data_IF_406658437488
#
_entry.id   IF_406658437488
#
_cell.length_a   1.000
_cell.length_b   1.000
_cell.length_c   1.000
_cell.angle_alpha   90.00
_cell.angle_beta   90.00
_cell.angle_gamma   90.00
#
_symmetry.space_group_name_H-M   'P 1'
#
loop_
_entity.id
_entity.type
_entity.pdbx_description
1 polymer ?
#
# COMPACT_ATOMS: atom_id res chain seq x y z
N UNK A 1 17.77 -9.79 -0.19
CA UNK A 1 18.36 -9.01 -0.03
C UNK A 1 17.55 -7.46 0.71
N UNK A 2 17.97 -7.51 2.02
CA UNK A 2 17.41 -5.77 2.59
C UNK A 2 17.90 -5.05 2.56
N UNK A 3 17.65 -3.72 2.34
CA UNK A 3 18.27 -2.15 2.57
C UNK A 3 17.18 -0.97 2.83
N UNK A 4 17.77 -0.21 3.27
CA UNK A 4 17.25 1.02 4.10
C UNK A 4 17.80 2.07 3.32
N UNK A 5 16.83 2.75 2.11
CA UNK A 5 17.25 4.00 1.28
C UNK A 5 17.40 4.70 2.39
N UNK A 6 18.62 5.79 2.12
CA UNK A 6 19.05 7.05 2.42
C UNK A 6 19.04 8.13 1.13
N UNK A 7 18.03 9.17 1.42
CA UNK A 7 18.56 10.37 0.60
C UNK A 7 19.08 11.45 1.48
N UNK A 8 20.39 11.94 0.66
CA UNK A 8 20.73 13.07 1.51
C UNK A 8 21.03 14.33 0.55
N UNK A 9 20.63 16.08 1.05
CA UNK A 9 21.11 16.70 0.37
C UNK A 9 22.40 17.15 0.67
N UNK A 10 22.96 16.68 -0.55
CA UNK A 10 24.71 17.78 -0.33
C UNK A 10 24.69 19.43 -1.19
N UNK A 11 23.59 19.28 -1.49
CA UNK A 11 23.16 21.02 -1.71
C UNK A 11 23.70 22.29 -1.22
N UNK A 12 23.43 23.24 -1.92
CA UNK A 12 23.76 24.72 -0.62
C UNK A 12 22.50 25.15 -0.51
N UNK A 13 21.46 24.45 -0.88
CA UNK A 13 20.34 24.76 -0.38
C UNK A 13 19.01 23.61 0.11
N UNK A 14 17.93 24.17 0.69
CA UNK A 14 16.74 23.24 0.85
C UNK A 14 16.45 22.43 -0.71
N UNK A 15 15.82 21.18 -0.36
CA UNK A 15 15.04 20.66 -1.63
C UNK A 15 14.30 20.22 -1.14
N UNK A 16 13.11 20.81 -1.84
CA UNK A 16 11.52 20.53 -1.68
C UNK A 16 10.97 19.84 -2.88
N UNK A 17 9.63 18.84 -1.93
CA UNK A 17 9.24 18.38 -2.95
C UNK A 17 10.07 17.39 -3.96
N UNK A 18 11.07 16.45 -3.05
CA UNK A 18 12.30 15.35 -3.99
C UNK A 18 11.28 13.97 -3.87
N UNK A 19 11.39 13.72 -5.59
CA UNK A 19 10.85 12.49 -5.37
C UNK A 19 12.03 11.72 -5.99
N UNK A 20 12.35 10.29 -6.01
CA UNK A 20 13.33 9.44 -6.10
C UNK A 20 12.38 8.22 -6.95
N UNK A 21 12.56 8.28 -8.66
CA UNK A 21 12.11 7.08 -8.99
C UNK A 21 13.24 5.95 -8.81
N UNK A 22 12.88 4.71 -8.82
CA UNK A 22 13.52 3.42 -8.43
C UNK A 22 13.00 2.75 -9.74
N UNK A 23 13.78 2.47 -10.73
CA UNK A 23 13.41 1.27 -11.54
C UNK A 23 14.43 0.55 -11.85
N UNK A 24 13.34 -1.03 -11.74
CA UNK A 24 14.43 -2.34 -10.80
C UNK A 24 13.81 -3.09 -12.37
N UNK A 25 15.03 -4.19 -12.73
CA UNK A 25 14.79 -5.13 -14.31
C UNK A 25 13.78 -6.06 -13.75
N UNK A 26 13.47 -7.15 -14.34
CA UNK A 26 12.05 -7.68 -14.73
C UNK A 26 12.83 -8.73 -13.57
N UNK A 27 13.66 -9.30 -13.75
CA UNK A 27 14.61 -10.55 -13.08
C UNK A 27 14.01 -10.05 -11.43
N UNK A 28 14.12 -8.70 -10.94
CA UNK A 28 13.63 -8.04 -9.36
C UNK A 28 12.74 -7.83 -9.08
N UNK A 29 11.99 -8.26 -7.91
CA UNK A 29 10.77 -7.63 -7.03
C UNK A 29 11.29 -7.10 -6.09
N UNK A 30 10.40 -6.05 -5.62
CA UNK A 30 10.90 -5.34 -4.45
C UNK A 30 9.58 -5.28 -3.48
N UNK A 31 10.04 -5.37 -2.41
CA UNK A 31 8.61 -5.75 -1.14
C UNK A 31 8.95 -4.54 -0.37
N UNK A 32 7.74 -3.45 0.39
CA UNK A 32 7.80 -2.71 0.94
C UNK A 32 8.14 -3.80 2.74
N UNK A 33 9.11 -3.17 3.54
CA UNK A 33 9.38 -4.06 4.85
C UNK A 33 7.90 -3.82 5.87
N UNK A 34 8.02 -5.22 6.35
CA UNK A 34 6.52 -5.25 7.11
C UNK A 34 5.63 -6.02 6.00
N UNK A 35 5.58 -6.40 4.85
CA UNK A 35 4.32 -7.35 3.93
C UNK A 35 4.83 -8.95 4.70
N UNK A 36 4.05 -9.08 5.98
CA UNK A 36 3.62 -10.15 5.93
C UNK A 36 2.42 -11.05 5.99
N UNK A 37 1.79 -9.51 5.23
CA UNK A 37 0.56 -9.93 4.74
C UNK A 37 0.38 -10.70 3.07
N UNK A 38 1.45 -10.92 2.24
CA UNK A 38 1.76 -11.32 1.16
C UNK A 38 2.45 -12.84 1.53
N UNK A 39 2.91 -13.08 2.74
CA UNK A 39 2.98 -14.61 2.80
C UNK A 39 2.30 -15.23 3.57
N UNK A 40 0.87 -14.41 4.10
CA UNK A 40 -0.26 -14.59 5.63
C UNK A 40 -1.65 -14.93 4.48
N UNK A 41 -1.70 -13.98 3.79
CA UNK A 41 -3.35 -14.53 3.39
C UNK A 41 -3.30 -15.44 2.24
N UNK A 42 -3.80 -16.41 2.42
CA UNK A 42 -4.27 -17.56 1.37
C UNK A 42 -5.34 -16.84 0.13
N UNK A 43 -4.94 -17.15 -0.75
CA UNK A 43 -5.44 -17.09 -1.88
C UNK A 43 -7.15 -17.20 -2.03
N UNK A 44 -7.96 -16.34 -2.04
CA UNK A 44 -9.35 -16.29 -1.72
C UNK A 44 -9.71 -16.99 -3.10
N UNK A 45 -9.96 -18.19 -3.03
CA UNK A 45 -10.34 -19.34 -3.50
C UNK A 45 -12.15 -18.72 -3.94
N UNK A 46 -12.51 -18.32 -5.41
CA UNK A 46 -13.33 -17.62 -5.01
C UNK A 46 -14.48 -18.96 -6.12
N UNK A 47 -14.79 -19.84 -4.98
CA UNK A 47 -15.72 -21.26 -5.04
C UNK A 47 -16.95 -20.96 -5.57
N UNK A 48 -17.67 -20.78 -6.49
CA UNK A 48 -18.72 -20.22 -7.01
C UNK A 48 -20.33 -20.54 -6.19
N UNK A 49 -20.54 -20.29 -5.25
CA UNK A 49 -22.04 -20.22 -4.27
C UNK A 49 -22.90 -21.65 -4.87
N UNK A 50 -23.19 -22.23 -4.23
CA UNK A 50 -24.11 -23.45 -4.74
C UNK A 50 -25.41 -22.46 -4.63
N UNK A 51 -25.87 -23.17 -5.27
CA UNK A 51 -27.62 -22.40 -5.58
C UNK A 51 -28.41 -22.61 -4.33
N UNK A 52 -28.19 -23.61 -3.47
CA UNK A 52 -28.55 -23.97 -2.33
C UNK A 52 -28.34 -22.48 -1.15
N UNK A 53 -26.54 -22.07 -0.85
CA UNK A 53 -26.60 -20.81 -0.41
C UNK A 53 -27.22 -19.31 -1.02
N UNK A 54 -27.89 -19.27 -2.17
CA UNK A 54 -28.09 -18.16 -2.98
C UNK A 54 -29.79 -18.53 -2.72
N UNK A 55 -30.14 -19.59 -2.72
CA UNK A 55 -31.74 -18.85 -2.08
C UNK A 55 -31.55 -18.95 -0.13
N UNK A 56 -30.62 -19.27 0.16
CA UNK A 56 -31.13 -18.76 1.70
C UNK A 56 -30.68 -17.66 2.12
N UNK A 57 -29.79 -16.91 1.58
CA UNK A 57 -29.53 -15.92 1.05
C UNK A 57 -30.65 -14.47 0.91
N UNK A 58 -31.17 -15.13 -0.27
CA UNK A 58 -32.63 -15.01 -0.52
C UNK A 58 -33.96 -14.49 0.43
N UNK A 59 -33.92 -15.52 0.98
CA UNK A 59 -35.11 -16.22 1.91
C UNK A 59 -34.82 -14.76 3.02
N UNK A 60 -33.36 -14.76 3.61
CA UNK A 60 -33.16 -13.84 5.09
C UNK A 60 -33.65 -12.25 4.82
N UNK A 61 -32.81 -11.88 3.35
CA UNK A 61 -32.81 -10.78 2.87
C UNK A 61 -34.51 -10.42 2.88
N UNK A 62 -35.87 -11.15 2.37
CA UNK A 62 -37.22 -10.92 2.47
C UNK A 62 -37.42 -10.85 3.95
N UNK A 63 -37.22 -12.19 4.52
CA UNK A 63 -37.45 -11.65 5.87
C UNK A 63 -37.02 -10.39 6.97
N UNK A 64 -35.59 -10.11 6.85
CA UNK A 64 -35.18 -8.72 7.23
C UNK A 64 -35.80 -7.78 6.23
N UNK A 65 -35.88 -7.48 5.59
CA UNK A 65 -36.85 -5.75 4.89
C UNK A 65 -38.57 -6.65 5.12
N UNK A 66 -39.18 -7.46 5.78
CA UNK A 66 -40.63 -8.10 6.72
C UNK A 66 -40.63 -6.95 7.83
N UNK A 67 -39.81 -7.76 8.82
CA UNK A 67 -39.58 -7.04 10.18
C UNK A 67 -39.08 -5.75 10.06
N UNK A 68 -38.30 -5.10 8.85
CA UNK A 68 -38.53 -3.56 8.98
C UNK A 68 -39.39 -2.53 9.00
N UNK A 69 -40.76 -3.12 7.88
CA UNK A 69 -41.58 -2.57 7.51
C UNK A 69 -42.42 -2.97 8.86
N UNK A 70 -42.37 -3.77 9.60
CA UNK A 70 -43.00 -4.25 10.94
C UNK A 70 -43.14 -3.23 11.93
N UNK A 71 -42.03 -2.46 11.98
CA UNK A 71 -41.52 -1.52 12.78
C UNK A 71 -41.83 -0.43 13.06
N UNK A 72 -42.44 0.14 11.61
CA UNK A 72 -42.17 1.64 11.30
C UNK A 72 -44.05 2.02 11.82
N UNK A 73 -45.09 0.84 11.94
CA UNK A 73 -46.53 1.28 12.17
C UNK A 73 -46.99 1.18 13.54
N UNK A 74 -46.04 0.42 14.41
CA UNK A 74 -46.74 0.11 15.88
C UNK A 74 -46.43 1.86 17.08
N UNK A 75 -46.79 2.71 17.14
CA UNK A 75 -46.74 3.58 17.65
C UNK A 75 -46.83 3.27 19.14
N UNK A 76 -46.42 2.63 19.88
CA UNK A 76 -46.58 2.29 21.51
C UNK A 76 -45.82 0.84 21.22
N UNK A 77 -44.80 1.36 22.11
CA UNK A 77 -43.47 0.48 23.75
C UNK A 77 -42.17 0.82 23.42
N UNK A 78 -41.65 1.28 24.63
CA UNK A 78 -40.71 1.37 24.65
C UNK A 78 -39.77 0.04 24.63
N UNK A 79 -39.04 -0.09 24.43
CA UNK A 79 -37.89 -1.46 24.75
C UNK A 79 -36.51 -1.23 24.22
N UNK A 80 -35.69 -0.56 24.95
CA UNK A 80 -34.49 -0.44 25.16
C UNK A 80 -33.38 -1.73 23.89
N UNK A 81 -33.09 -1.33 22.57
CA UNK A 81 -32.14 -2.24 22.10
C UNK A 81 -30.92 -0.62 21.70
N UNK A 82 -30.27 -0.80 22.26
CA UNK A 82 -28.77 -0.04 21.73
C UNK A 82 -28.60 -0.72 20.28
N UNK A 83 -28.82 -0.32 19.09
CA UNK A 83 -28.05 -0.66 17.95
C UNK A 83 -26.56 -0.72 18.01
N UNK A 84 -26.20 -2.13 18.29
CA UNK A 84 -24.89 -2.53 18.48
C UNK A 84 -24.34 -2.32 16.91
N UNK A 85 -24.38 -1.68 16.46
CA UNK A 85 -23.82 -1.56 14.60
C UNK A 85 -22.36 -1.14 14.92
N UNK A 86 -22.06 -2.66 15.21
CA UNK A 86 -20.42 -2.48 14.84
C UNK A 86 -20.17 -2.64 13.78
N UNK A 87 -19.27 -1.89 13.43
CA UNK A 87 -19.31 -1.40 11.67
C UNK A 87 -17.28 -1.54 11.79
N UNK A 88 -16.73 -3.03 12.12
CA UNK A 88 -15.46 -3.30 11.66
C UNK A 88 -15.19 -3.34 10.13
N UNK A 89 -15.78 -3.10 9.34
CA UNK A 89 -15.68 -2.84 7.52
C UNK A 89 -15.97 -0.98 7.73
N UNK A 90 -15.38 -0.11 8.54
CA UNK A 90 -15.35 0.86 8.04
C UNK A 90 -13.86 1.35 8.72
N UNK A 91 -13.74 0.97 9.98
CA UNK A 91 -12.55 1.11 10.82
C UNK A 91 -11.32 0.24 9.92
N UNK A 92 -11.32 -0.69 9.52
CA UNK A 92 -10.71 -1.68 8.76
C UNK A 92 -10.34 -1.05 7.23
N UNK A 93 -11.04 0.09 6.82
CA UNK A 93 -10.97 0.87 4.71
C UNK A 93 -10.15 2.16 5.91
N UNK A 94 -10.11 2.99 6.90
CA UNK A 94 -9.51 4.04 7.26
C UNK A 94 -8.28 3.53 7.70
N UNK A 95 -7.66 2.27 8.48
CA UNK A 95 -6.49 1.75 8.83
C UNK A 95 -5.43 1.88 7.07
N UNK A 96 -6.13 1.19 6.00
CA UNK A 96 -5.36 1.11 4.50
C UNK A 96 -5.39 2.81 3.85
N UNK A 97 -5.54 3.48 4.74
CA UNK A 97 -5.64 5.17 4.38
C UNK A 97 -4.41 5.30 5.35
N UNK A 98 -2.69 4.89 4.70
CA UNK A 98 -1.84 5.17 4.73
C UNK A 98 -2.11 7.12 5.22
N UNK A 99 -1.56 7.68 6.31
CA UNK A 99 -1.40 8.85 6.71
C UNK A 99 -1.17 9.56 6.12
N UNK A 100 -2.41 10.59 5.61
CA UNK A 100 -2.49 11.35 4.10
C UNK A 100 -1.79 12.83 3.80
N UNK A 101 -0.50 12.60 5.54
CA UNK A 101 0.66 13.09 5.34
C UNK A 101 1.41 13.09 6.24
N UNK A 102 2.15 12.12 5.48
CA UNK A 102 3.60 11.58 5.88
C UNK A 102 4.26 12.76 5.08
N UNK A 103 5.69 13.39 5.73
CA UNK A 103 6.39 14.17 5.37
C UNK A 103 7.36 13.20 4.40
N UNK A 104 7.21 11.99 3.87
CA UNK A 104 8.15 10.88 3.61
C UNK A 104 7.45 9.76 3.31
N UNK A 105 7.37 9.40 2.43
CA UNK A 105 6.67 7.94 1.93
C UNK A 105 6.85 7.35 0.59
N UNK A 106 7.30 5.98 0.70
CA UNK A 106 7.14 5.46 -0.74
C UNK A 106 5.89 4.38 -1.02
N UNK A 107 6.19 4.32 -2.77
CA UNK A 107 5.14 3.90 -3.14
C UNK A 107 5.84 2.79 -3.64
N UNK A 108 4.98 1.80 -4.54
CA UNK A 108 5.16 0.22 -5.15
C UNK A 108 4.44 0.42 -6.16
N UNK A 109 4.78 0.67 -7.46
CA UNK A 109 4.68 -0.38 -8.20
C UNK A 109 5.27 -1.53 -8.75
N UNK A 110 4.57 -3.14 -9.61
CA UNK A 110 5.91 -4.02 -9.14
C UNK A 110 7.32 -4.29 -9.53
N UNK A 111 7.78 -3.31 -10.46
CA UNK A 111 9.15 -3.31 -10.67
C UNK A 111 9.83 -1.68 -10.39
N UNK A 112 8.86 -0.56 -10.08
CA UNK A 112 9.07 0.45 -9.48
C UNK A 112 8.61 0.88 -8.62
N UNK A 113 9.85 1.61 -7.65
CA UNK A 113 9.67 2.76 -6.38
C UNK A 113 9.66 3.49 -6.48
N UNK A 114 8.75 4.44 -5.80
CA UNK A 114 9.02 5.32 -5.43
C UNK A 114 8.92 6.05 -4.09
N UNK A 115 10.26 6.81 -4.55
CA UNK A 115 10.54 7.72 -2.72
C UNK A 115 9.87 8.99 -2.70
N UNK A 116 8.91 9.84 -1.52
CA UNK A 116 9.10 11.00 -2.20
C UNK A 116 9.24 11.67 -0.47
N UNK A 117 10.25 12.66 -0.18
CA UNK A 117 10.59 13.61 0.70
C UNK A 117 9.59 15.00 0.68
N UNK A 118 8.89 15.49 0.91
CA UNK A 118 8.66 16.81 1.09
C UNK A 118 9.68 17.90 1.15
N UNK A 119 10.53 17.20 2.49
CA UNK A 119 11.59 18.59 2.46
C UNK A 119 13.15 17.75 3.23
N UNK A 120 14.09 18.30 2.17
CA UNK A 120 15.18 17.85 2.78
C UNK A 120 16.39 19.20 3.56
N UNK A 121 16.57 19.56 4.39
CA UNK A 121 17.77 20.03 4.75
C UNK A 121 18.61 20.19 4.28
N UNK A 122 19.43 21.26 4.07
CA UNK A 122 21.09 21.30 3.54
C UNK A 122 21.56 20.49 4.73
N UNK A 123 22.45 19.37 3.96
CA UNK A 123 23.38 18.75 4.54
C UNK A 123 22.55 17.25 5.97
N UNK A 124 21.45 17.50 5.63
CA UNK A 124 20.47 16.29 6.39
C UNK A 124 20.50 15.55 5.60
N UNK A 125 20.02 13.94 6.11
CA UNK A 125 19.24 12.76 5.55
C UNK A 125 18.04 12.73 5.83
N UNK A 126 17.25 11.84 5.14
CA UNK A 126 16.32 11.44 5.10
C UNK A 126 16.03 9.34 4.79
N UNK A 127 15.95 8.85 6.04
CA UNK A 127 16.05 7.54 6.01
C UNK A 127 14.40 7.24 5.89
N UNK A 128 14.36 6.34 4.78
CA UNK A 128 12.93 6.02 4.59
C UNK A 128 13.38 4.27 4.94
N UNK A 129 11.85 3.78 5.44
CA UNK A 129 11.32 2.22 5.49
C UNK A 129 12.05 1.23 4.67
N UNK A 130 12.47 0.12 5.54
CA UNK A 130 13.06 -1.01 4.51
C UNK A 130 12.93 -1.53 3.46
N UNK A 131 13.36 -1.68 2.71
CA UNK A 131 13.02 -2.51 1.16
C UNK A 131 13.11 -3.92 0.83
N UNK A 132 12.99 -4.85 0.20
CA UNK A 132 13.75 -6.18 0.41
C UNK A 132 13.40 -6.60 -0.94
N UNK A 133 14.52 -6.60 -1.48
CA UNK A 133 15.18 -6.57 -3.01
C UNK A 133 14.74 -8.44 -3.31
N UNK A 134 13.80 -9.06 -4.05
CA UNK A 134 14.07 -10.37 -4.25
C UNK A 134 14.28 -10.95 -5.59
N UNK A 135 15.28 -11.97 -6.09
CA UNK A 135 15.59 -11.72 -7.06
C UNK A 135 14.70 -13.32 -7.39
N UNK A 136 14.42 -13.20 -8.55
CA UNK A 136 13.50 -14.14 -9.50
C UNK A 136 14.21 -15.44 -10.34
N UNK A 137 14.82 -14.54 -10.70
CA UNK A 137 15.36 -15.72 -12.11
C UNK A 137 16.94 -14.79 -11.98
N UNK A 138 18.27 -15.91 -12.52
CA UNK A 138 19.09 -15.71 -12.60
C UNK A 138 19.13 -14.42 -14.04
N UNK A 139 20.39 -13.33 -14.06
CA UNK A 139 19.81 -12.73 -14.84
C UNK A 139 20.96 -10.89 -14.52
N UNK A 140 21.56 -11.04 -15.58
CA UNK A 140 22.35 -9.19 -15.81
C UNK A 140 21.37 -7.55 -15.82
N UNK A 141 21.28 -6.97 -14.98
CA UNK A 141 20.27 -5.70 -15.48
C UNK A 141 20.79 -4.67 -15.25
N UNK A 142 20.19 -3.62 -15.06
CA UNK A 142 20.53 -2.41 -14.82
C UNK A 142 18.99 -1.81 -13.88
N UNK A 143 19.56 -1.35 -12.60
CA UNK A 143 18.81 -0.19 -12.28
C UNK A 143 18.74 0.82 -12.50
N UNK A 144 17.79 1.89 -12.38
CA UNK A 144 17.96 3.37 -12.68
C UNK A 144 17.16 4.17 -11.92
N UNK A 145 17.69 5.21 -11.46
CA UNK A 145 17.22 5.76 -10.37
C UNK A 145 16.96 7.06 -11.10
N UNK A 146 16.27 7.70 -10.82
CA UNK A 146 15.63 9.26 -11.54
C UNK A 146 15.15 9.88 -9.88
N UNK A 147 16.06 11.04 -9.87
CA UNK A 147 16.05 12.05 -9.00
C UNK A 147 15.18 13.52 -9.61
N UNK A 148 14.11 13.79 -8.96
CA UNK A 148 13.41 15.01 -8.98
C UNK A 148 13.07 16.11 -7.92
N UNK A 149 13.89 17.11 -8.13
CA UNK A 149 13.37 17.84 -6.97
C UNK A 149 12.71 19.39 -7.53
N UNK A 150 12.55 20.56 -7.07
CA UNK A 150 12.21 21.92 -7.49
C UNK A 150 13.16 22.62 -7.80
N UNK A 151 14.49 22.36 -6.89
CA UNK A 151 15.48 23.78 -7.12
C UNK A 151 15.93 22.61 -8.09
N UNK A 152 15.91 21.16 -8.89
CA UNK A 152 16.87 21.02 -10.12
C UNK A 152 15.99 21.26 -11.33
N UNK A 153 16.53 21.92 -12.41
CA UNK A 153 15.63 22.01 -13.65
C UNK A 153 15.66 20.96 -14.64
N UNK A 154 16.56 19.83 -14.12
CA UNK A 154 16.19 18.65 -14.86
C UNK A 154 16.21 17.36 -13.86
N UNK A 155 15.66 16.53 -14.06
CA UNK A 155 15.41 15.24 -13.37
C UNK A 155 17.28 14.83 -13.41
N UNK A 156 17.51 13.96 -12.35
CA UNK A 156 19.31 13.53 -11.84
C UNK A 156 19.14 12.19 -12.26
N UNK A 157 19.65 11.28 -13.49
CA UNK A 157 19.73 10.16 -13.37
C UNK A 157 20.74 9.51 -13.34
N UNK A 158 20.98 8.40 -12.70
CA UNK A 158 21.64 7.37 -12.23
C UNK A 158 21.34 6.18 -12.50
N UNK A 159 22.39 4.92 -13.53
CA UNK A 159 22.16 3.78 -13.42
C UNK A 159 23.56 2.82 -12.76
N UNK A 160 22.71 1.37 -12.14
CA UNK A 160 23.61 0.51 -11.33
C UNK A 160 23.48 -0.60 -12.04
N UNK A 161 24.64 -0.92 -12.60
CA UNK A 161 24.55 -2.45 -13.07
C UNK A 161 24.52 -3.30 -11.88
N UNK A 162 23.38 -4.64 -12.31
CA UNK A 162 23.17 -5.77 -11.17
C UNK A 162 23.74 -7.16 -11.94
N UNK A 163 23.92 -7.86 -11.40
CA UNK A 163 23.93 -9.39 -11.36
C UNK A 163 23.67 -10.43 -9.97
N UNK A 164 22.27 -11.22 -10.75
CA UNK A 164 22.28 -12.05 -9.86
C UNK A 164 23.08 -13.59 -10.59
N UNK A 165 23.76 -14.05 -9.29
CA UNK A 165 24.69 -15.23 -9.55
C UNK A 165 23.91 -16.23 -8.62
N UNK A 166 23.56 -17.82 -9.76
CA UNK A 166 23.27 -19.07 -8.59
C UNK A 166 24.18 -18.84 -7.50
N UNK A 167 23.65 -19.65 -6.42
CA UNK A 167 24.15 -19.82 -5.09
C UNK A 167 25.08 -21.13 -5.33
#
# INVERSE_FOLDING_TARGET
ITVSPVLRNNGRTFASNVYVEIDFPEFLIVLKGSNEDFFIKEPKLKIPESPISKHKKRLSALMSLENFRMGIFDETSIAIAKPHFEVPAIINRIADLGTVNQDVWVMKEDHKITLRAKKVLQSLTVEYEEIVIIPLTIGTGVINFKIICEQLKEPVVFSRQVTVTAS
#
